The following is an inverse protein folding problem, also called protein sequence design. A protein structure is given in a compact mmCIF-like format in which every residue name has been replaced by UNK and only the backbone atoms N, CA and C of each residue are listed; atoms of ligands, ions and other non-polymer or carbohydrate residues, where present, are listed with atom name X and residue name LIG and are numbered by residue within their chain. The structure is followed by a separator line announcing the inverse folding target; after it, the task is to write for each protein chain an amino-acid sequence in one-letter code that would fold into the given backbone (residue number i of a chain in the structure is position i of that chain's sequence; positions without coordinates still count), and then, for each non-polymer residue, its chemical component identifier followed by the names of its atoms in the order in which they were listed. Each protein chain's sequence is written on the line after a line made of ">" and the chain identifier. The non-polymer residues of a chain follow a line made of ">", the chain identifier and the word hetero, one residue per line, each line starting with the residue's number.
data_IF_120760890591
#
_entry.id   IF_120760890591
#
_cell.length_a   1.000
_cell.length_b   1.000
_cell.length_c   1.000
_cell.angle_alpha   90.00
_cell.angle_beta   90.00
_cell.angle_gamma   90.00
#
_symmetry.space_group_name_H-M   'P 1'
#
loop_
_entity.id
_entity.type
_entity.pdbx_description
1 polymer ?
#
# COMPACT_ATOMS: atom_id res chain seq x y z
N UNK A 1 -26.89 -44.19 -43.61
CA UNK A 1 -26.61 -42.69 -43.65
C UNK A 1 -26.34 -42.66 -41.99
N UNK A 2 -25.10 -42.06 -41.73
CA UNK A 2 -24.36 -41.87 -40.63
C UNK A 2 -24.26 -40.63 -39.76
N UNK A 3 -25.16 -41.01 -39.00
CA UNK A 3 -25.23 -39.39 -37.80
C UNK A 3 -24.12 -39.68 -37.08
N UNK A 4 -23.49 -38.41 -36.58
CA UNK A 4 -22.23 -38.27 -35.75
C UNK A 4 -22.65 -38.17 -33.98
N UNK A 5 -21.77 -38.79 -33.23
CA UNK A 5 -21.88 -39.32 -31.84
C UNK A 5 -21.11 -38.05 -31.49
N UNK A 6 -21.63 -37.09 -30.67
CA UNK A 6 -20.98 -35.95 -29.81
C UNK A 6 -21.48 -37.10 -28.65
N UNK A 7 -20.13 -37.23 -28.11
CA UNK A 7 -19.72 -37.29 -26.74
C UNK A 7 -19.41 -35.96 -25.60
N UNK A 8 -20.12 -35.75 -25.08
CA UNK A 8 -20.03 -34.51 -23.73
C UNK A 8 -18.73 -35.11 -23.27
N UNK A 9 -17.99 -34.52 -22.86
CA UNK A 9 -16.61 -34.27 -21.90
C UNK A 9 -16.82 -33.09 -21.41
N UNK A 10 -17.62 -32.42 -20.25
CA UNK A 10 -17.47 -31.72 -19.44
C UNK A 10 -17.71 -32.08 -18.58
N UNK A 11 -17.28 -32.36 -17.28
CA UNK A 11 -17.36 -32.22 -16.21
C UNK A 11 -16.08 -33.09 -15.07
N UNK A 12 -15.42 -31.93 -14.81
CA UNK A 12 -13.89 -32.25 -13.99
C UNK A 12 -13.58 -30.88 -13.87
N UNK A 13 -14.10 -29.83 -13.69
CA UNK A 13 -13.18 -28.20 -13.13
C UNK A 13 -13.80 -27.50 -12.32
N UNK A 14 -14.72 -28.09 -11.39
CA UNK A 14 -15.37 -27.15 -10.54
C UNK A 14 -15.47 -27.71 -9.09
N UNK A 15 -14.18 -28.61 -8.85
CA UNK A 15 -13.94 -28.90 -7.17
C UNK A 15 -12.78 -28.53 -6.64
N UNK A 16 -12.34 -27.37 -6.98
CA UNK A 16 -10.63 -27.38 -6.70
C UNK A 16 -10.02 -26.04 -6.34
N UNK A 17 -11.60 -24.73 -6.64
CA UNK A 17 -11.56 -23.75 -6.15
C UNK A 17 -11.89 -23.09 -4.81
N UNK A 18 -12.03 -24.04 -3.79
CA UNK A 18 -12.73 -23.89 -2.82
C UNK A 18 -11.78 -23.49 -1.26
N UNK A 19 -10.79 -23.85 -1.37
CA UNK A 19 -9.89 -23.71 -0.09
C UNK A 19 -8.78 -22.89 0.01
N UNK A 20 -8.53 -21.49 -1.36
CA UNK A 20 -7.78 -20.72 -1.51
C UNK A 20 -8.00 -19.13 -0.88
N UNK A 21 -9.85 -19.21 -1.06
CA UNK A 21 -10.13 -18.37 -1.46
C UNK A 21 -9.86 -17.30 0.39
N UNK A 22 -9.69 -17.82 1.59
CA UNK A 22 -9.51 -17.18 2.47
C UNK A 22 -7.99 -15.98 2.71
N UNK A 23 -7.47 -16.63 1.95
CA UNK A 23 -5.94 -15.96 2.29
C UNK A 23 -6.09 -14.81 1.33
N UNK A 24 -5.83 -14.62 0.03
CA UNK A 24 -6.04 -14.27 -1.42
C UNK A 24 -6.80 -12.72 -0.74
N UNK A 25 -7.95 -12.74 -0.08
CA UNK A 25 -8.48 -11.81 0.38
C UNK A 25 -8.44 -10.95 1.46
N UNK A 26 -7.61 -11.43 2.52
CA UNK A 26 -6.64 -10.08 3.32
C UNK A 26 -5.62 -10.33 2.90
N UNK A 27 -4.99 -10.75 1.63
CA UNK A 27 -3.53 -9.77 1.54
C UNK A 27 -4.12 -8.80 0.19
N UNK A 28 -5.22 -9.35 -0.71
CA UNK A 28 -5.69 -8.19 -1.26
C UNK A 28 -6.03 -6.58 -0.14
N UNK A 29 -6.78 -7.05 0.35
CA UNK A 29 -7.26 -5.93 1.23
C UNK A 29 -5.85 -5.46 1.83
N UNK A 30 -4.51 -5.74 2.25
CA UNK A 30 -3.70 -5.40 2.89
C UNK A 30 -3.07 -4.46 1.74
N UNK A 31 -2.77 -5.16 0.31
CA UNK A 31 -2.24 -4.59 -0.90
C UNK A 31 -3.19 -2.97 -1.17
N UNK A 32 -3.98 -3.19 -1.08
CA UNK A 32 -5.11 -1.81 -1.55
C UNK A 32 -5.07 -1.52 -0.48
N UNK A 33 -5.02 -1.39 0.62
CA UNK A 33 -4.71 -0.03 1.85
C UNK A 33 -3.80 0.07 1.80
N UNK A 34 -2.54 -0.44 1.46
CA UNK A 34 -1.54 0.06 1.55
C UNK A 34 -1.13 1.25 0.26
N UNK A 35 -1.46 0.87 -0.97
CA UNK A 35 -1.64 1.58 -1.92
C UNK A 35 -2.26 2.74 -2.33
N UNK A 36 -3.46 2.64 -1.49
CA UNK A 36 -4.53 4.02 -1.10
C UNK A 36 -3.76 4.93 -0.47
N UNK A 37 -3.39 4.50 0.78
CA UNK A 37 -2.70 5.16 1.63
C UNK A 37 -1.44 5.87 1.16
N UNK A 38 -0.70 5.32 0.58
CA UNK A 38 0.62 6.16 -0.71
C UNK A 38 0.08 7.00 -1.19
N UNK A 39 -0.96 6.28 -2.08
CA UNK A 39 -1.34 7.43 -3.17
C UNK A 39 -2.39 8.49 -3.10
N UNK A 40 -3.26 8.04 -2.50
CA UNK A 40 -3.81 9.28 -1.85
C UNK A 40 -4.30 10.04 -0.93
N UNK A 41 -4.03 9.21 -0.03
CA UNK A 41 -4.53 9.94 1.67
C UNK A 41 -2.87 10.48 2.10
N UNK A 42 -1.52 10.10 2.19
CA UNK A 42 -0.43 11.18 2.47
C UNK A 42 -0.06 11.76 1.29
N UNK A 43 -0.33 11.80 -0.20
CA UNK A 43 -0.12 13.18 -0.90
C UNK A 43 -1.22 14.51 -0.38
N UNK A 44 -2.70 13.97 -0.37
CA UNK A 44 -3.34 15.01 0.37
C UNK A 44 -3.23 15.49 1.46
N UNK A 45 -2.58 14.95 2.51
CA UNK A 45 -2.56 15.86 3.74
C UNK A 45 -0.91 16.16 3.58
N UNK A 46 0.35 15.56 2.94
CA UNK A 46 1.26 16.79 2.85
C UNK A 46 1.17 17.75 1.26
N UNK A 47 0.21 17.78 1.01
CA UNK A 47 0.03 18.84 0.39
C UNK A 47 -0.90 19.82 1.16
N UNK A 48 -2.18 19.68 1.72
CA UNK A 48 -2.25 20.49 2.43
C UNK A 48 -1.36 21.06 3.18
N UNK A 49 -0.39 20.28 4.04
CA UNK A 49 0.74 20.98 4.99
C UNK A 49 1.68 21.47 4.35
N UNK A 50 1.88 21.65 3.38
CA UNK A 50 2.51 22.41 2.27
C UNK A 50 2.23 23.79 2.13
N UNK A 51 1.13 23.10 1.60
CA UNK A 51 0.67 24.70 0.98
C UNK A 51 -0.30 25.66 1.87
N UNK A 52 0.04 25.09 3.43
CA UNK A 52 -0.10 25.94 4.62
C UNK A 52 0.64 26.73 4.79
N UNK A 53 1.61 26.09 4.84
CA UNK A 53 3.14 26.99 5.15
C UNK A 53 3.70 28.40 4.37
N UNK A 54 2.93 28.14 3.05
CA UNK A 54 3.56 29.61 1.61
C UNK A 54 4.63 29.35 1.72
N UNK A 55 5.56 28.39 1.28
CA UNK A 55 7.25 28.02 1.08
C UNK A 55 7.44 28.48 -0.41
N UNK A 56 8.21 28.78 -0.63
CA UNK A 56 8.56 29.77 -2.10
C UNK A 56 9.94 29.21 -3.02
N UNK A 57 10.34 28.30 -2.30
CA UNK A 57 11.23 27.26 -2.76
C UNK A 57 11.22 26.15 -3.27
N UNK A 58 11.61 25.19 -4.10
CA UNK A 58 11.48 24.02 -4.12
C UNK A 58 12.24 23.27 -3.18
N UNK A 59 13.16 23.62 -2.73
CA UNK A 59 14.35 23.31 -1.16
C UNK A 59 13.31 23.42 -0.31
N UNK A 60 13.34 24.67 0.20
CA UNK A 60 12.46 24.63 1.31
C UNK A 60 10.59 23.48 1.34
N UNK A 61 10.15 23.25 0.24
CA UNK A 61 9.60 22.33 0.18
C UNK A 61 9.70 21.13 0.48
N UNK A 62 10.77 20.86 -0.10
CA UNK A 62 11.70 19.22 0.26
C UNK A 62 12.21 19.04 1.85
N UNK A 63 12.11 20.16 2.15
CA UNK A 63 12.75 20.13 3.57
C UNK A 63 11.44 20.16 4.66
N UNK A 64 10.48 21.44 4.36
CA UNK A 64 9.43 20.69 5.04
C UNK A 64 8.42 19.65 4.89
N UNK A 65 8.96 18.75 3.89
CA UNK A 65 8.08 17.34 3.62
C UNK A 65 9.14 16.71 4.51
N UNK A 66 10.28 16.54 4.84
CA UNK A 66 11.31 15.70 5.22
C UNK A 66 11.00 15.99 6.59
N UNK A 67 10.76 16.72 7.16
CA UNK A 67 9.96 17.02 8.30
C UNK A 67 8.79 16.56 9.02
N UNK A 68 8.09 16.83 7.98
CA UNK A 68 6.77 16.52 8.06
C UNK A 68 6.83 14.93 7.90
N UNK A 69 6.95 13.92 7.47
CA UNK A 69 7.40 12.85 7.28
C UNK A 69 8.48 12.29 8.29
N UNK A 70 8.92 12.23 9.24
CA UNK A 70 9.82 12.33 10.12
C UNK A 70 8.54 13.00 11.97
N UNK A 71 7.70 14.02 11.26
CA UNK A 71 7.18 14.18 12.86
C UNK A 71 5.55 13.51 12.91
N UNK A 72 5.16 13.62 11.73
CA UNK A 72 3.86 13.05 11.49
C UNK A 72 3.97 10.97 11.79
N UNK A 73 2.61 11.07 12.23
CA UNK A 73 3.00 9.49 12.19
C UNK A 73 1.41 9.48 11.51
N UNK A 74 1.21 8.58 10.79
CA UNK A 74 0.09 7.45 9.89
C UNK A 74 -1.34 8.01 11.07
N UNK A 75 -1.42 7.64 11.96
CA UNK A 75 -2.32 7.85 13.08
C UNK A 75 -2.78 9.01 13.13
N UNK A 76 -1.91 10.05 12.91
CA UNK A 76 -2.46 11.43 13.35
C UNK A 76 -3.28 11.95 12.09
N UNK A 77 -2.72 11.17 10.74
CA UNK A 77 -3.68 11.66 9.82
C UNK A 77 -5.08 10.66 9.70
N UNK A 78 -5.34 9.61 10.61
CA UNK A 78 -6.29 8.67 10.48
C UNK A 78 -5.84 7.48 9.35
N UNK A 79 -4.59 6.85 9.06
CA UNK A 79 -4.02 6.04 8.68
C UNK A 79 -3.98 5.01 9.65
N UNK A 80 -3.86 3.81 9.29
CA UNK A 80 -3.23 2.86 9.80
C UNK A 80 -1.29 2.07 9.36
N UNK A 81 -1.08 1.55 9.82
CA UNK A 81 0.52 1.29 9.43
C UNK A 81 1.59 2.48 10.27
N UNK A 82 2.60 1.77 9.38
CA UNK A 82 3.89 3.14 9.13
C UNK A 82 4.56 3.73 7.98
N UNK A 83 5.08 4.25 8.05
CA UNK A 83 6.40 4.64 7.21
C UNK A 83 7.49 4.57 7.62
N UNK A 84 8.61 4.58 6.29
CA UNK A 84 9.61 4.86 6.40
C UNK A 84 10.45 5.40 5.48
N UNK A 85 11.04 6.60 5.49
CA UNK A 85 11.57 7.56 5.02
C UNK A 85 13.07 6.79 4.44
N UNK A 86 13.18 6.43 2.95
CA UNK A 86 14.42 5.88 2.74
C UNK A 86 15.60 6.96 2.03
N UNK A 87 15.29 7.42 1.41
CA UNK A 87 16.36 8.42 0.85
C UNK A 87 15.53 9.40 0.42
N UNK A 88 16.10 10.40 0.21
CA UNK A 88 15.95 12.21 -0.53
C UNK A 88 17.25 12.76 -1.21
N UNK A 89 16.36 12.69 -2.80
CA UNK A 89 18.04 13.74 -3.55
C UNK A 89 16.56 14.76 -4.05
N UNK A 90 17.18 15.99 -4.20
CA UNK A 90 16.98 17.16 -4.12
C UNK A 90 15.40 17.20 -3.46
N UNK A 91 14.49 17.36 -3.97
CA UNK A 91 12.90 17.35 -4.02
C UNK A 91 12.05 16.36 -3.71
N UNK A 92 12.97 15.03 -4.39
CA UNK A 92 12.41 14.04 -4.13
C UNK A 92 12.66 12.94 -3.03
N UNK A 93 11.62 12.41 -2.25
CA UNK A 93 11.39 12.00 -1.10
C UNK A 93 11.16 10.11 -1.25
N UNK A 94 11.91 9.07 -1.48
CA UNK A 94 11.48 7.64 -1.29
C UNK A 94 10.90 7.37 0.13
N UNK A 95 9.88 7.11 0.08
CA UNK A 95 9.27 6.68 0.83
C UNK A 95 8.25 5.14 0.69
N UNK A 96 8.60 3.82 2.41
CA UNK A 96 8.04 3.32 2.22
C UNK A 96 7.04 2.82 3.36
N UNK A 97 5.78 2.73 2.78
CA UNK A 97 4.26 3.01 3.43
C UNK A 97 3.83 1.22 4.07
N UNK A 98 4.33 0.74 4.96
CA UNK A 98 3.88 -0.71 5.23
C UNK A 98 2.21 -0.40 6.21
N UNK A 99 1.67 -1.58 5.74
CA UNK A 99 0.34 -1.74 6.41
C UNK A 99 0.27 -3.28 7.09
N UNK A 100 -0.51 -3.47 7.86
CA UNK A 100 -1.10 -5.17 8.58
C UNK A 100 -2.47 -4.62 8.43
N UNK A 101 -3.15 -5.65 8.11
CA UNK A 101 -4.43 -5.98 8.14
C UNK A 101 -4.64 -7.57 8.98
N UNK A 102 -5.69 -7.16 10.02
CA UNK A 102 -5.86 -8.28 11.06
C UNK A 102 -7.20 -8.68 10.52
N UNK A 103 -7.50 -9.93 10.62
CA UNK A 103 -8.87 -10.13 10.88
C UNK A 103 -9.57 -10.10 11.60
N UNK A 104 -10.93 -9.81 12.17
CA UNK A 104 -11.37 -9.73 13.04
C UNK A 104 -12.69 -11.14 13.31
N UNK A 105 -11.84 -12.19 13.43
CA UNK A 105 -11.90 -13.43 13.66
C UNK A 105 -12.52 -12.70 15.78
N UNK A 106 -14.06 -12.75 16.09
CA UNK A 106 -14.18 -12.84 17.52
C UNK A 106 -14.46 -13.95 18.30
N UNK A 107 -13.63 -15.42 17.58
CA UNK A 107 -14.11 -16.31 17.97
C UNK A 107 -12.84 -17.11 18.25
N UNK A 108 -11.94 -17.20 19.14
CA UNK A 108 -10.64 -18.09 19.22
C UNK A 108 -11.08 -19.49 18.86
N UNK A 109 -10.89 -20.44 18.33
CA UNK A 109 -9.21 -21.01 18.44
C UNK A 109 -8.41 -21.07 17.02
N UNK A 110 -9.08 -20.46 15.97
CA UNK A 110 -8.43 -20.35 14.79
C UNK A 110 -7.47 -18.72 14.69
N UNK A 111 -6.29 -18.65 15.59
CA UNK A 111 -5.36 -17.15 15.64
C UNK A 111 -5.41 -16.40 14.70
N UNK A 112 -5.82 -15.22 14.43
CA UNK A 112 -6.57 -14.13 13.77
C UNK A 112 -6.04 -14.32 12.50
N UNK A 113 -6.61 -14.36 11.25
CA UNK A 113 -5.17 -14.72 10.38
C UNK A 113 -4.83 -12.89 9.94
N UNK A 114 -3.51 -12.21 9.79
CA UNK A 114 -2.80 -11.00 9.21
C UNK A 114 -2.30 -11.40 8.28
N UNK A 115 -2.58 -10.80 7.60
CA UNK A 115 -1.60 -9.46 6.14
C UNK A 115 -1.07 -8.83 6.10
N UNK A 116 0.40 -8.40 6.04
CA UNK A 116 0.79 -7.48 5.32
C UNK A 116 1.74 -7.15 4.00
N UNK A 117 1.54 -5.73 3.73
CA UNK A 117 2.00 -5.13 2.55
C UNK A 117 2.44 -4.23 2.70
N UNK A 118 3.24 -3.83 1.29
CA UNK A 118 4.16 -2.18 1.45
C UNK A 118 3.81 -1.85 0.46
N UNK A 119 3.89 -0.80 0.25
CA UNK A 119 3.66 0.35 -1.24
C UNK A 119 5.07 1.47 -0.90
N UNK A 120 5.97 0.88 -2.06
CA UNK A 120 6.72 2.22 -2.11
C UNK A 120 7.02 3.13 -3.19
N UNK A 121 6.83 4.27 -2.54
CA UNK A 121 6.78 5.57 -3.22
C UNK A 121 7.70 6.35 -3.61
N UNK A 122 7.99 7.28 -4.77
CA UNK A 122 8.66 8.80 -4.66
C UNK A 122 7.78 9.53 -5.00
N UNK A 123 8.03 10.19 -3.71
CA UNK A 123 7.16 11.64 -3.23
C UNK A 123 8.14 12.94 -4.20
N UNK A 124 7.90 13.74 -5.11
CA UNK A 124 8.10 14.77 -5.70
C UNK A 124 7.28 16.05 -5.63
N UNK A 125 7.96 17.01 -4.53
CA UNK A 125 7.21 18.14 -3.69
C UNK A 125 7.83 19.46 -4.67
N UNK A 126 8.16 19.29 -5.52
CA UNK A 126 9.03 20.72 -6.17
C UNK A 126 8.12 21.94 -6.20
N UNK A 127 6.72 21.82 -7.11
CA UNK A 127 6.12 22.22 -7.88
C UNK A 127 4.36 22.42 -6.77
N UNK A 128 4.32 21.10 -6.27
CA UNK A 128 2.99 20.43 -5.73
C UNK A 128 3.88 19.00 -5.05
N UNK A 129 2.79 17.89 -5.21
CA UNK A 129 3.02 17.12 -4.45
C UNK A 129 2.32 15.67 -5.41
N UNK A 130 3.64 15.26 -6.53
CA UNK A 130 3.50 14.28 -6.94
C UNK A 130 4.01 12.80 -6.65
N UNK A 131 2.75 11.76 -7.15
CA UNK A 131 3.64 10.24 -6.50
C UNK A 131 3.60 9.51 -7.85
N UNK A 132 5.49 8.68 -7.42
CA UNK A 132 5.76 7.90 -8.12
C UNK A 132 5.32 6.07 -7.83
N UNK A 133 4.87 5.39 -8.03
CA UNK A 133 4.81 3.94 -7.68
C UNK A 133 6.41 3.21 -7.98
N UNK A 134 7.40 2.90 -7.44
CA UNK A 134 8.37 2.40 -8.00
C UNK A 134 8.36 0.77 -6.96
N UNK A 135 9.69 0.09 -7.71
CA UNK A 135 9.37 -1.40 -6.62
C UNK A 135 10.52 -1.28 -5.23
N UNK A 136 9.31 -1.86 -4.85
CA UNK A 136 10.29 -2.64 -3.50
C UNK A 136 11.55 -3.25 -3.96
N UNK A 137 12.55 -2.47 -2.83
CA UNK A 137 13.79 -3.69 -3.11
C UNK A 137 13.76 -4.16 -1.87
N UNK A 138 14.41 -5.44 -1.57
CA UNK A 138 14.23 -6.59 -0.61
C UNK A 138 14.42 -6.28 0.34
N UNK A 139 15.38 -5.28 0.60
CA UNK A 139 15.23 -4.34 2.15
C UNK A 139 14.19 -4.15 2.93
N UNK A 140 13.34 -3.41 1.78
CA UNK A 140 11.79 -3.12 2.60
C UNK A 140 10.72 -4.01 2.33
N UNK A 141 10.92 -5.60 1.84
CA UNK A 141 10.14 -6.19 1.78
C UNK A 141 10.81 -7.46 3.33
N UNK A 142 11.77 -7.22 3.70
CA UNK A 142 12.53 -7.88 5.26
C UNK A 142 11.96 -7.25 6.11
N UNK A 143 11.35 -6.39 5.76
CA UNK A 143 10.54 -4.87 7.12
C UNK A 143 9.48 -5.44 7.33
N UNK A 144 8.77 -6.34 6.58
CA UNK A 144 7.45 -6.30 6.73
C UNK A 144 7.07 -6.87 8.35
N UNK A 145 6.10 -6.23 8.58
CA UNK A 145 5.66 -6.50 10.30
C UNK A 145 4.72 -8.30 10.79
#
# INVERSE_FOLDING_TARGET
>A
MRGPRFVAVMTSCVLLCFVGAGCSTIQSEADVQAADSADVAVPRALRKELDSRGLASPAERADAAQVWFNETRPIDISLGGHWVVRSREGTRLRVDFYVRVESGSLLPPDGGKSASSVACRVYDVAHGVTVQQVDCPKESLDDLP
#
